data_IF_347818590574
#
_entry.id   IF_347818590574
#
_cell.length_a   1.000
_cell.length_b   1.000
_cell.length_c   1.000
_cell.angle_alpha   90.00
_cell.angle_beta   90.00
_cell.angle_gamma   90.00
#
_symmetry.space_group_name_H-M   'P 1'
#
loop_
_entity.id
_entity.type
_entity.pdbx_description
1 polymer ?
#
# COMPACT_ATOMS: atom_id res chain seq x y z
N UNK A 1 20.61 11.35 10.09
CA UNK A 1 19.60 9.82 10.53
C UNK A 1 18.36 10.04 9.79
N UNK A 2 18.02 8.63 9.45
CA UNK A 2 16.70 8.47 9.11
C UNK A 2 15.55 8.29 9.88
N UNK A 3 14.65 8.89 9.96
CA UNK A 3 13.21 8.54 10.65
C UNK A 3 12.26 7.46 9.82
N UNK A 4 12.37 6.66 10.14
CA UNK A 4 11.27 5.80 9.71
C UNK A 4 9.73 6.42 9.48
N UNK A 5 9.40 7.01 10.77
CA UNK A 5 7.64 7.69 10.85
C UNK A 5 8.18 8.52 9.75
N UNK A 6 8.90 9.78 9.69
CA UNK A 6 8.76 10.53 8.47
C UNK A 6 8.95 10.63 7.18
N UNK A 7 9.61 9.20 7.04
CA UNK A 7 10.34 8.86 5.61
C UNK A 7 9.86 8.10 5.15
N UNK A 8 9.09 7.29 5.53
CA UNK A 8 8.44 6.09 5.20
C UNK A 8 7.15 5.84 5.45
N UNK A 9 6.46 5.81 6.71
CA UNK A 9 5.26 5.72 7.09
C UNK A 9 4.23 7.17 7.03
N UNK A 10 4.94 8.44 7.23
CA UNK A 10 3.90 9.34 7.33
C UNK A 10 3.50 9.45 5.74
N UNK A 11 3.85 9.88 4.87
CA UNK A 11 4.34 10.17 3.48
C UNK A 11 3.52 9.05 2.64
N UNK A 12 3.23 7.43 3.19
CA UNK A 12 2.64 6.48 2.81
C UNK A 12 1.10 6.85 3.59
N UNK A 13 0.78 7.10 4.62
CA UNK A 13 -0.67 7.38 4.76
C UNK A 13 -0.86 8.76 4.10
N UNK A 14 -0.29 9.73 4.52
CA UNK A 14 -0.39 11.12 4.15
C UNK A 14 -0.77 11.14 2.80
N UNK A 15 -0.10 10.80 1.40
CA UNK A 15 -0.26 10.69 0.18
C UNK A 15 -1.33 9.92 -0.05
N UNK A 16 -1.95 8.67 0.74
CA UNK A 16 -3.34 7.92 0.37
C UNK A 16 -4.47 9.03 0.32
N UNK A 17 -4.18 9.52 1.95
CA UNK A 17 -5.28 10.63 2.21
C UNK A 17 -5.45 11.32 1.20
N UNK A 18 -4.61 12.15 1.25
CA UNK A 18 -4.82 13.17 -0.23
C UNK A 18 -5.09 12.90 -1.59
N UNK A 19 -5.00 11.89 -2.33
CA UNK A 19 -5.19 10.99 -2.97
C UNK A 19 -7.42 10.59 -2.66
N UNK A 20 -7.46 10.47 -1.78
CA UNK A 20 -8.54 9.96 -1.65
C UNK A 20 -9.89 11.22 -1.15
N UNK A 21 -9.00 12.70 -0.94
CA UNK A 21 -9.62 13.84 -0.67
C UNK A 21 -9.77 14.01 -1.84
N UNK A 22 -8.80 14.49 -2.92
CA UNK A 22 -8.91 14.51 -4.04
C UNK A 22 -9.95 13.57 -5.29
N UNK A 23 -10.30 12.59 -5.00
CA UNK A 23 -11.20 12.38 -5.21
C UNK A 23 -12.71 12.55 -4.99
N UNK A 24 -12.49 12.56 -3.71
CA UNK A 24 -14.13 13.31 -3.17
C UNK A 24 -14.09 14.84 -3.83
N UNK A 25 -13.37 15.41 -4.14
CA UNK A 25 -13.41 16.92 -4.32
C UNK A 25 -14.06 16.53 -6.07
N UNK A 26 -13.69 15.75 -6.80
CA UNK A 26 -13.84 15.93 -7.93
C UNK A 26 -15.22 15.28 -8.57
N UNK A 27 -15.44 14.40 -7.86
CA UNK A 27 -16.84 13.44 -7.99
C UNK A 27 -16.79 12.94 -9.50
N UNK A 28 -15.34 12.72 -10.28
CA UNK A 28 -16.05 11.91 -11.58
C UNK A 28 -15.01 10.89 -11.52
N UNK A 29 -14.30 10.49 -10.67
CA UNK A 29 -13.33 9.41 -10.61
C UNK A 29 -14.60 7.78 -10.71
N UNK A 30 -13.86 7.23 -11.57
CA UNK A 30 -15.22 6.08 -11.40
C UNK A 30 -14.56 4.65 -10.91
N UNK A 31 -13.00 4.56 -10.93
CA UNK A 31 -12.34 3.62 -10.19
C UNK A 31 -10.96 3.83 -9.43
N UNK A 32 -10.76 3.30 -8.66
CA UNK A 32 -9.46 3.39 -8.23
C UNK A 32 -8.36 2.40 -8.10
N UNK A 33 -7.02 1.86 -8.57
CA UNK A 33 -6.94 0.96 -8.16
C UNK A 33 -5.36 1.56 -7.03
N UNK A 34 -5.31 0.64 -6.17
CA UNK A 34 -4.30 1.04 -5.32
C UNK A 34 -3.38 -0.50 -5.02
N UNK A 35 -1.71 0.07 -5.33
CA UNK A 35 -1.05 -0.74 -5.55
C UNK A 35 0.05 -0.82 -4.22
N UNK A 36 -0.97 -1.49 -3.25
CA UNK A 36 -0.24 -2.24 -1.92
C UNK A 36 0.85 -3.21 -2.03
N UNK A 37 1.04 -4.35 -1.13
CA UNK A 37 2.00 -4.63 -1.42
C UNK A 37 1.91 -6.42 -0.63
N UNK A 38 2.29 -7.68 -1.11
CA UNK A 38 2.59 -8.30 -0.23
C UNK A 38 2.93 -8.10 1.55
N UNK A 39 3.57 -7.37 1.61
CA UNK A 39 4.02 -6.51 3.17
C UNK A 39 2.60 -5.80 4.34
N UNK A 40 1.27 -5.48 3.18
CA UNK A 40 0.04 -5.59 3.95
C UNK A 40 -0.36 -6.68 4.13
N UNK A 41 -0.13 -7.93 3.69
CA UNK A 41 -1.17 -9.20 4.16
C UNK A 41 -0.06 -10.49 4.66
N UNK A 42 0.96 -10.18 4.75
CA UNK A 42 2.08 -11.19 5.07
C UNK A 42 2.79 -10.58 6.13
N UNK A 43 2.24 -10.85 7.98
CA UNK A 43 3.36 -10.42 9.38
C UNK A 43 4.51 -10.70 8.75
N UNK A 44 5.41 -10.05 9.54
CA UNK A 44 7.00 -10.04 9.59
C UNK A 44 7.08 -11.73 10.19
N UNK A 45 6.38 -11.95 11.01
CA UNK A 45 6.43 -13.40 11.83
C UNK A 45 5.82 -14.53 11.32
N UNK A 46 5.87 -15.05 9.77
CA UNK A 46 4.80 -15.98 10.08
C UNK A 46 5.41 -17.76 10.01
N UNK A 47 4.73 -18.71 9.52
CA UNK A 47 4.81 -19.97 9.57
C UNK A 47 4.92 -20.37 8.16
N UNK A 48 5.78 -20.93 7.87
CA UNK A 48 5.91 -21.70 6.76
C UNK A 48 4.79 -22.82 6.22
N UNK A 49 4.08 -22.41 4.79
CA UNK A 49 3.01 -23.34 4.65
C UNK A 49 1.98 -22.24 4.58
N UNK A 50 1.55 -21.30 5.25
CA UNK A 50 0.07 -20.64 5.42
C UNK A 50 0.47 -19.90 4.26
N UNK A 51 -0.70 -19.63 3.86
CA UNK A 51 -1.84 -19.63 2.48
C UNK A 51 -2.03 -18.19 3.08
N UNK A 52 -1.74 -17.02 2.81
CA UNK A 52 -2.35 -15.53 2.72
C UNK A 52 -3.37 -15.11 1.40
N UNK A 53 -4.08 -14.35 2.35
CA UNK A 53 -5.55 -13.66 1.00
C UNK A 53 -5.70 -12.68 0.93
N UNK A 54 -6.35 -11.87 0.33
CA UNK A 54 -7.03 -10.87 0.34
C UNK A 54 -7.58 -10.18 1.69
N UNK A 55 -8.03 -11.07 2.33
CA UNK A 55 -8.71 -10.77 3.73
C UNK A 55 -7.29 -10.94 5.14
N UNK A 56 -5.99 -11.31 4.77
CA UNK A 56 -4.89 -11.25 5.56
C UNK A 56 -4.78 -9.86 5.90
N UNK A 57 -3.63 -9.67 6.96
CA UNK A 57 -3.33 -8.27 7.30
C UNK A 57 -2.19 -8.68 8.14
N UNK A 58 -1.11 -7.63 8.07
CA UNK A 58 0.34 -7.73 8.44
C UNK A 58 0.62 -6.62 9.95
N UNK A 59 -0.41 -7.15 10.44
CA UNK A 59 -1.08 -6.43 12.17
C UNK A 59 0.30 -6.25 12.97
N UNK A 60 1.78 -7.03 13.10
CA UNK A 60 2.66 -7.10 13.49
C UNK A 60 3.86 -6.38 13.45
N UNK A 61 3.63 -4.97 12.45
CA UNK A 61 4.39 -4.25 11.82
C UNK A 61 4.70 -2.70 12.78
N UNK A 62 5.96 -2.67 13.35
CA UNK A 62 5.76 -1.30 13.65
C UNK A 62 6.83 -0.54 13.48
N UNK A 63 7.46 0.51 13.50
CA UNK A 63 8.36 2.04 12.87
C UNK A 63 9.52 1.17 12.94
N UNK A 64 9.95 0.61 14.17
CA UNK A 64 11.32 0.36 14.80
C UNK A 64 11.52 -1.38 13.80
N UNK A 65 10.59 -2.20 13.90
CA UNK A 65 10.66 -3.91 13.35
C UNK A 65 10.70 -3.88 11.64
N UNK A 66 9.50 -2.85 10.93
CA UNK A 66 9.28 -2.78 9.80
C UNK A 66 8.37 -1.70 9.44
N UNK A 67 8.83 -0.22 9.00
CA UNK A 67 7.90 0.83 9.20
C UNK A 67 8.02 0.45 7.71
N UNK A 68 8.46 0.29 6.65
CA UNK A 68 7.64 -0.21 5.57
C UNK A 68 6.16 -1.31 5.67
N UNK A 69 6.83 -2.43 6.21
CA UNK A 69 5.22 -3.17 6.06
C UNK A 69 3.88 -2.51 6.97
N UNK A 70 3.93 -1.63 8.15
CA UNK A 70 3.47 -0.63 8.50
C UNK A 70 2.88 0.33 7.61
N UNK A 71 3.64 0.99 6.94
CA UNK A 71 3.38 2.18 5.99
C UNK A 71 2.19 1.25 5.12
N UNK A 72 2.64 0.29 4.53
CA UNK A 72 1.87 -0.69 3.28
C UNK A 72 0.26 -0.82 4.07
N UNK A 73 0.39 -1.54 5.55
CA UNK A 73 -0.29 -1.97 5.91
C UNK A 73 -1.40 -0.96 6.17
N UNK A 74 -1.03 -0.06 6.81
CA UNK A 74 -1.61 0.96 7.21
C UNK A 74 -2.90 2.08 5.93
N UNK A 75 -1.92 2.33 4.87
CA UNK A 75 -2.13 2.94 3.79
C UNK A 75 -3.42 1.98 3.03
N UNK A 76 -3.32 0.80 3.01
CA UNK A 76 -4.59 -0.28 2.21
C UNK A 76 -5.91 0.03 3.22
N UNK A 77 -5.56 -0.10 5.08
CA UNK A 77 -6.61 -0.12 5.55
C UNK A 77 -7.48 1.54 5.43
N UNK A 78 -6.56 2.20 4.95
CA UNK A 78 -7.34 3.92 5.00
C UNK A 78 -7.63 3.82 4.04
N UNK A 79 -7.37 3.33 2.91
CA UNK A 79 -8.32 3.62 1.28
C UNK A 79 -9.05 2.64 1.67
N UNK A 80 -9.40 1.07 1.92
CA UNK A 80 -10.32 0.48 2.51
C UNK A 80 -11.51 0.88 3.16
N UNK A 81 -11.05 1.57 4.56
CA UNK A 81 -11.84 2.09 5.14
C UNK A 81 -12.69 3.39 4.74
N UNK A 82 -12.14 4.64 4.09
CA UNK A 82 -12.50 5.28 2.71
C UNK A 82 -13.52 4.80 2.17
N UNK A 83 -13.23 3.87 1.38
CA UNK A 83 -14.19 3.08 0.00
C UNK A 83 -15.32 2.71 0.95
N UNK A 84 -15.59 1.79 2.32
CA UNK A 84 -16.36 1.29 2.93
C UNK A 84 -17.42 2.25 3.34
N UNK A 85 -16.83 2.71 4.15
CA UNK A 85 -17.72 4.59 4.39
C UNK A 85 -18.34 4.72 3.10
N UNK A 86 -18.62 4.94 2.34
CA UNK A 86 -18.83 5.62 1.49
C UNK A 86 -20.43 5.11 0.65
N UNK A 87 -21.38 5.80 0.28
CA UNK A 87 -22.23 5.47 -0.74
C UNK A 87 -22.37 4.16 -1.12
N UNK A 88 -22.64 2.81 -1.40
CA UNK A 88 -22.40 2.00 -2.64
C UNK A 88 -22.60 2.48 -3.84
N UNK A 89 -24.02 3.17 -3.57
CA UNK A 89 -24.28 3.31 -5.27
C UNK A 89 -23.47 4.50 -6.05
N UNK A 90 -22.81 5.23 -5.10
CA UNK A 90 -21.71 6.45 -5.74
C UNK A 90 -20.27 6.19 -5.45
N UNK A 91 -19.82 5.58 -4.79
CA UNK A 91 -18.57 5.13 -4.73
C UNK A 91 -17.77 4.82 -5.93
N UNK A 92 -16.43 5.16 -6.19
CA UNK A 92 -15.89 4.55 -7.00
C UNK A 92 -15.32 3.28 -6.95
N UNK A 93 -15.31 2.24 -8.15
CA UNK A 93 -14.91 1.21 -7.89
C UNK A 93 -13.48 1.07 -7.65
N UNK A 94 -13.05 0.23 -6.04
CA UNK A 94 -11.82 0.14 -5.05
C UNK A 94 -11.08 -1.63 -6.12
N UNK A 95 -9.66 -1.82 -6.52
CA UNK A 95 -9.26 -2.75 -6.68
C UNK A 95 -8.14 -2.45 -5.76
N UNK A 96 -7.58 -3.64 -4.88
CA UNK A 96 -5.82 -3.24 -4.39
C UNK A 96 -5.33 -4.61 -5.11
N UNK A 97 -3.87 -4.18 -5.56
CA UNK A 97 -3.01 -5.44 -5.53
C UNK A 97 -2.45 -5.53 -4.88
N UNK A 98 -1.82 -6.69 -4.69
CA UNK A 98 -0.64 -6.86 -3.88
C UNK A 98 0.82 -7.87 -4.32
N UNK A 99 1.71 -7.06 -5.05
CA UNK A 99 3.09 -7.51 -6.04
C UNK A 99 3.74 -7.51 -4.46
N UNK A 100 4.40 -9.07 -4.95
CA UNK A 100 5.64 -9.54 -4.03
C UNK A 100 6.75 -8.92 -4.54
N UNK A 101 8.04 -10.19 -5.11
CA UNK A 101 8.91 -8.81 -5.60
C UNK A 101 8.82 -9.21 -7.07
N UNK A 102 8.74 -8.29 -7.85
CA UNK A 102 8.67 -7.99 -9.45
C UNK A 102 9.90 -7.91 -10.00
N UNK A 103 9.79 -8.81 -10.82
CA UNK A 103 11.02 -9.38 -11.48
C UNK A 103 10.72 -8.45 -13.23
N UNK A 104 11.37 -7.80 -13.58
CA UNK A 104 11.19 -7.53 -15.17
C UNK A 104 12.49 -6.39 -15.99
N UNK A 105 12.76 -6.23 -17.20
CA UNK A 105 13.52 -5.23 -17.34
C UNK A 105 13.20 -4.06 -17.07
N UNK A 106 13.97 -2.84 -16.43
CA UNK A 106 13.60 -1.42 -16.09
C UNK A 106 13.24 -0.64 -17.82
N UNK A 107 12.50 -0.01 -17.52
CA UNK A 107 11.88 0.56 -18.63
C UNK A 107 12.52 2.21 -18.85
N UNK A 108 13.58 2.48 -17.95
CA UNK A 108 14.10 3.80 -18.11
C UNK A 108 16.00 3.50 -17.53
N UNK A 109 16.62 4.16 -17.99
CA UNK A 109 18.11 4.31 -17.63
C UNK A 109 18.36 4.74 -16.24
N UNK A 110 17.20 5.55 -15.65
CA UNK A 110 17.00 6.49 -14.70
C UNK A 110 17.41 5.28 -13.79
N UNK A 111 16.45 3.80 -13.77
CA UNK A 111 15.96 3.09 -12.60
C UNK A 111 17.27 2.06 -12.68
N UNK A 112 18.83 2.27 -13.93
CA UNK A 112 19.52 1.17 -13.89
C UNK A 112 20.70 1.17 -12.71
N UNK A 113 20.59 2.80 -12.00
CA UNK A 113 21.37 2.84 -10.51
C UNK A 113 20.58 2.58 -9.06
N UNK A 114 19.93 1.74 -9.62
CA UNK A 114 18.99 1.45 -8.55
C UNK A 114 19.45 -0.13 -8.11
N UNK A 115 18.73 -0.22 -6.59
CA UNK A 115 19.63 -1.92 -5.83
C UNK A 115 18.49 -3.02 -6.60
N UNK A 116 18.03 -3.03 -7.69
CA UNK A 116 17.00 -3.79 -8.64
C UNK A 116 18.26 -4.27 -9.45
N UNK A 117 19.22 -3.28 -9.69
CA UNK A 117 19.87 -3.64 -11.27
C UNK A 117 20.78 -4.08 -11.19
N UNK A 118 21.04 -5.23 -10.52
CA UNK A 118 22.33 -6.24 -10.42
C UNK A 118 22.09 -7.28 -11.55
#
# INVERSE_FOLDING_TARGET
KSNPQKDVVDPSLIGTQNICDAIDATNSVKRLVHTSSTAAIRPTKYENGVCFTSESWADDATVENNAYGLAKAGAEKLVREWHANKDVNTRPRLVTIHPCVVFGPPLSKRHLGGSLSY
#
